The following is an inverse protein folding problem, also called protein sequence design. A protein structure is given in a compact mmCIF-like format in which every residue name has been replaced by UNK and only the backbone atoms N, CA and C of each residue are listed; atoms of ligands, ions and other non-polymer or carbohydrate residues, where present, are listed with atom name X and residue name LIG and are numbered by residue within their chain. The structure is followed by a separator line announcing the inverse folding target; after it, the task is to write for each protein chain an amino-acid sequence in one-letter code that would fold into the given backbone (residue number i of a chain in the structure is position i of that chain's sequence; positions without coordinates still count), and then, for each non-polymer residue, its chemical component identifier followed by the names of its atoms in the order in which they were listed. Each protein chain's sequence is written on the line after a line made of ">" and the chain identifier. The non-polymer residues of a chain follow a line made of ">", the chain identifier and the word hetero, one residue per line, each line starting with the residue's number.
data_IF_508604225830
#
_entry.id   IF_508604225830
#
_cell.length_a   1.000
_cell.length_b   1.000
_cell.length_c   1.000
_cell.angle_alpha   90.00
_cell.angle_beta   90.00
_cell.angle_gamma   90.00
#
_symmetry.space_group_name_H-M   'P 1'
#
loop_
_entity.id
_entity.type
_entity.pdbx_description
1 polymer ?
#
# COMPACT_ATOMS: atom_id res chain seq x y z
N UNK A 1 4.49 -7.35 2.39
CA UNK A 1 4.89 -5.86 1.82
C UNK A 1 5.53 -6.04 0.31
N UNK A 2 5.41 -5.00 -0.41
CA UNK A 2 6.25 -4.72 -1.86
C UNK A 2 7.40 -3.83 -1.77
N UNK A 3 8.71 -3.75 -1.75
CA UNK A 3 9.43 -2.94 -1.60
C UNK A 3 9.19 -1.02 -2.79
N UNK A 4 9.02 0.22 -2.40
CA UNK A 4 8.75 1.24 -2.89
C UNK A 4 9.39 2.44 -2.36
N UNK A 5 9.76 3.56 -2.87
CA UNK A 5 9.76 4.56 -1.99
C UNK A 5 8.45 5.38 -2.14
N UNK A 6 7.58 4.92 -3.54
CA UNK A 6 6.44 5.83 -2.96
C UNK A 6 5.80 6.34 -1.44
N UNK A 7 5.79 8.06 -1.97
CA UNK A 7 5.14 8.45 -0.41
C UNK A 7 3.68 8.73 -0.43
N UNK A 8 3.41 8.44 -1.28
CA UNK A 8 1.19 8.56 -1.93
C UNK A 8 1.06 7.21 -2.41
N UNK A 9 -0.54 7.09 -1.69
CA UNK A 9 -1.13 5.93 -2.11
C UNK A 9 -1.33 5.78 -3.81
N UNK A 10 -1.30 6.75 -4.29
CA UNK A 10 -1.68 6.77 -5.79
C UNK A 10 -0.31 6.05 -6.60
N UNK A 11 0.80 7.06 -5.78
CA UNK A 11 1.44 6.60 -6.61
C UNK A 11 2.59 5.28 -6.33
N UNK A 12 2.41 4.60 -5.34
CA UNK A 12 2.30 3.26 -4.75
C UNK A 12 1.38 2.51 -5.68
N UNK A 13 -0.07 2.82 -5.87
CA UNK A 13 -0.55 2.04 -6.94
C UNK A 13 -0.10 2.12 -8.22
N UNK A 14 0.18 3.20 -8.95
CA UNK A 14 0.84 3.60 -9.94
C UNK A 14 1.92 2.04 -10.29
N UNK A 15 3.20 2.76 -9.25
CA UNK A 15 4.01 1.39 -9.98
C UNK A 15 3.65 -0.07 -9.43
N UNK A 16 2.41 -0.57 -8.75
CA UNK A 16 2.35 -1.57 -8.84
C UNK A 16 1.49 -2.23 -10.17
N UNK A 17 0.57 -1.05 -10.29
CA UNK A 17 0.09 -1.59 -12.35
C UNK A 17 1.26 -1.73 -12.80
N UNK A 18 2.13 -0.78 -12.81
CA UNK A 18 3.29 -0.75 -14.05
C UNK A 18 4.06 -2.28 -13.78
N UNK A 19 4.07 -2.50 -12.62
CA UNK A 19 5.00 -3.99 -12.16
C UNK A 19 4.49 -4.97 -12.35
N UNK A 20 3.41 -5.24 -12.12
CA UNK A 20 2.49 -6.32 -12.01
C UNK A 20 1.05 -6.18 -13.14
N UNK A 21 1.26 -5.70 -14.51
CA UNK A 21 0.62 -6.52 -15.19
C UNK A 21 -0.91 -6.85 -15.03
N UNK A 22 -0.75 -8.34 -14.60
CA UNK A 22 -1.71 -8.90 -14.07
C UNK A 22 -2.80 -8.27 -12.66
N UNK A 23 -2.12 -7.46 -11.98
CA UNK A 23 -3.00 -6.88 -11.16
C UNK A 23 -3.73 -5.69 -11.53
N UNK A 24 -3.08 -4.67 -12.39
CA UNK A 24 -3.99 -3.52 -12.98
C UNK A 24 -5.56 -4.61 -13.83
N UNK A 25 -5.15 -4.91 -14.49
CA UNK A 25 -6.14 -6.19 -15.00
C UNK A 25 -7.10 -6.87 -14.00
N UNK A 26 -6.46 -7.42 -13.39
CA UNK A 26 -7.63 -7.98 -11.62
C UNK A 26 -8.50 -6.96 -11.23
N UNK A 27 -7.87 -5.43 -10.97
CA UNK A 27 -8.64 -4.40 -10.31
C UNK A 27 -9.46 -3.86 -11.39
N UNK A 28 -9.10 -3.91 -12.77
CA UNK A 28 -10.24 -2.88 -13.54
C UNK A 28 -11.36 -4.16 -14.27
N UNK A 29 -11.30 -5.79 -14.11
CA UNK A 29 -11.79 -6.42 -14.86
C UNK A 29 -12.94 -7.23 -13.59
N UNK A 30 -12.00 -7.05 -12.43
CA UNK A 30 -12.32 -7.84 -11.36
C UNK A 30 -13.25 -7.73 -10.31
N UNK A 31 -14.26 -7.86 -10.04
CA UNK A 31 -15.42 -7.81 -8.23
C UNK A 31 -14.41 -7.54 -7.41
N UNK A 32 -13.53 -6.51 -7.17
CA UNK A 32 -13.32 -6.04 -5.94
C UNK A 32 -13.05 -4.62 -5.62
N UNK A 33 -13.64 -4.36 -4.09
CA UNK A 33 -13.10 -3.28 -3.58
C UNK A 33 -11.80 -2.51 -3.28
N UNK A 34 -11.78 -1.53 -4.04
CA UNK A 34 -9.98 -0.93 -4.11
C UNK A 34 -10.42 0.35 -3.15
N UNK A 35 -9.46 0.31 -2.19
CA UNK A 35 -9.29 1.35 -1.34
C UNK A 35 -7.77 2.07 -1.18
N UNK A 36 -7.28 3.30 -1.37
CA UNK A 36 -6.19 3.53 -1.33
C UNK A 36 -5.84 4.03 -0.47
N UNK A 37 -4.84 4.60 0.94
CA UNK A 37 -4.88 5.35 2.00
C UNK A 37 -3.35 5.19 2.25
N UNK A 38 -2.85 6.84 2.62
CA UNK A 38 -1.71 6.57 3.41
C UNK A 38 -2.03 7.35 5.07
N UNK A 39 -1.78 6.39 5.65
CA UNK A 39 -2.24 7.54 7.23
C UNK A 39 -1.22 7.48 7.70
N UNK A 40 -1.81 9.00 8.05
CA UNK A 40 -0.76 9.55 8.78
C UNK A 40 -0.71 9.85 10.00
N UNK A 41 0.26 8.89 10.85
CA UNK A 41 0.15 9.12 11.91
C UNK A 41 0.90 10.52 12.84
N UNK A 42 0.57 11.09 14.29
CA UNK A 42 0.92 11.86 15.17
C UNK A 42 2.54 11.48 15.06
N UNK A 43 3.59 12.54 14.39
CA UNK A 43 5.18 11.63 14.30
C UNK A 43 5.40 11.00 13.50
N UNK A 44 4.74 10.61 12.00
CA UNK A 44 4.68 9.44 11.35
C UNK A 44 6.16 10.39 10.58
N UNK A 45 7.68 9.57 10.81
CA UNK A 45 8.99 9.86 9.43
C UNK A 45 8.77 9.18 8.54
N UNK A 46 8.13 8.03 8.11
CA UNK A 46 8.07 7.05 7.23
C UNK A 46 6.83 7.04 6.75
N UNK A 47 6.76 7.43 5.44
CA UNK A 47 5.18 7.34 4.64
C UNK A 47 4.90 5.94 4.36
N UNK A 48 3.76 5.31 4.77
CA UNK A 48 3.67 4.11 4.63
C UNK A 48 2.16 3.98 4.02
N UNK A 49 2.19 4.48 2.78
CA UNK A 49 1.22 4.26 1.56
C UNK A 49 0.51 2.66 1.68
N UNK A 50 -0.51 2.38 1.53
CA UNK A 50 -1.37 1.30 1.45
C UNK A 50 -2.67 1.12 0.29
N UNK A 51 -2.33 0.00 -0.23
CA UNK A 51 -3.66 -0.40 -1.41
C UNK A 51 -4.45 -1.69 -0.76
N UNK A 52 -5.73 -1.60 -0.64
CA UNK A 52 -5.90 -2.58 -0.10
C UNK A 52 -7.19 -2.71 -1.04
N UNK A 53 -7.13 -4.03 -1.32
CA UNK A 53 -7.95 -5.16 -2.38
C UNK A 53 -9.28 -5.85 -1.45
N UNK A 54 -10.37 -6.06 -1.57
CA UNK A 54 -11.08 -7.01 -0.83
C UNK A 54 -12.21 -7.59 -1.74
N UNK A 55 -12.59 -8.63 -1.86
CA UNK A 55 -13.70 -9.90 -2.73
C UNK A 55 -13.70 -10.42 -1.42
N UNK A 56 -14.99 -11.03 -1.64
CA UNK A 56 -16.08 -11.72 -0.72
C UNK A 56 -15.49 -12.03 0.72
N UNK A 57 -15.23 -11.06 1.67
CA UNK A 57 -14.87 -10.78 2.88
C UNK A 57 -13.66 -10.77 2.91
N UNK A 58 -12.83 -11.45 1.96
CA UNK A 58 -11.06 -11.27 2.34
C UNK A 58 -10.23 -9.98 1.82
N UNK A 59 -9.67 -9.00 2.74
CA UNK A 59 -8.94 -7.87 2.68
C UNK A 59 -7.20 -8.64 2.06
N UNK A 60 -6.73 -7.76 1.10
CA UNK A 60 -5.18 -7.79 1.13
C UNK A 60 -5.09 -6.72 1.05
N UNK A 61 -3.76 -6.35 1.58
CA UNK A 61 -3.35 -5.21 1.77
C UNK A 61 -1.86 -5.04 1.45
N UNK A 62 -1.31 -4.07 0.68
CA UNK A 62 -0.18 -3.39 -0.06
C UNK A 62 0.59 -2.21 0.64
N UNK A 63 2.28 -2.56 0.56
CA UNK A 63 2.44 -1.59 1.47
C UNK A 63 3.83 -1.70 1.46
N UNK A 64 4.37 -0.55 1.31
CA UNK A 64 6.28 -0.67 0.67
C UNK A 64 6.93 -1.09 1.88
N UNK A 65 6.59 -0.56 3.68
CA UNK A 65 8.02 -0.64 4.46
C UNK A 65 7.40 -1.99 5.04
N UNK A 66 8.25 -3.23 5.93
CA UNK A 66 7.84 -3.90 6.50
C UNK A 66 7.48 -3.44 8.23
N UNK A 67 6.38 -3.74 8.83
CA UNK A 67 5.96 -3.49 9.91
C UNK A 67 7.20 -2.66 10.74
N UNK A 68 8.42 -4.03 11.19
CA UNK A 68 9.48 -3.74 12.15
C UNK A 68 10.07 -2.30 11.75
N UNK A 69 9.82 -2.22 10.46
CA UNK A 69 10.85 -0.91 10.10
C UNK A 69 9.76 0.15 10.09
N UNK A 70 8.79 0.53 9.96
CA UNK A 70 7.53 1.56 10.82
C UNK A 70 8.03 2.21 12.11
N UNK A 71 7.83 0.91 13.23
CA UNK A 71 8.07 0.71 14.09
C UNK A 71 9.27 1.09 14.41
N UNK A 72 10.40 0.86 14.04
CA UNK A 72 12.02 1.60 14.38
C UNK A 72 12.37 2.49 13.98
N UNK A 73 11.06 3.80 12.82
CA UNK A 73 11.27 4.65 12.36
C UNK A 73 10.41 5.84 13.39
N UNK A 74 9.47 5.41 14.41
CA UNK A 74 8.75 6.28 14.98
C UNK A 74 9.64 5.33 16.74
N UNK A 75 10.36 4.98 16.83
CA UNK A 75 10.84 4.65 18.19
C UNK A 75 12.24 5.53 18.29
N UNK A 76 12.31 6.60 17.18
CA UNK A 76 13.49 7.29 17.11
C UNK A 76 13.11 8.59 18.47
N UNK A 77 13.49 8.99 19.76
CA UNK A 77 14.18 9.64 20.27
C UNK A 77 15.45 10.18 20.10
#
# INVERSE_FOLDING_TARGET
>A
MIPSNAQSADDFFAELKQAYPSFEKAVEEGDFKLKLSSPKGEGERLANPTVAIKNKGVCIKLHPHPLKAIVESEQGL
#
